data_IF_425922069699
#
_entry.id   IF_425922069699
#
_cell.length_a   1.000
_cell.length_b   1.000
_cell.length_c   1.000
_cell.angle_alpha   90.00
_cell.angle_beta   90.00
_cell.angle_gamma   90.00
#
_symmetry.space_group_name_H-M   'P 1'
#
loop_
_entity.id
_entity.type
_entity.pdbx_description
1 polymer ?
#
# COMPACT_ATOMS: atom_id res chain seq x y z
N UNK A 1 -15.42 4.01 16.08
CA UNK A 1 -16.29 3.46 15.25
C UNK A 1 -15.62 1.79 15.14
N UNK A 2 -16.64 0.76 15.04
CA UNK A 2 -16.43 -0.51 14.79
C UNK A 2 -15.81 -0.79 13.37
N UNK A 3 -15.30 -2.02 13.19
CA UNK A 3 -15.26 -2.60 11.83
C UNK A 3 -16.83 -3.15 11.45
N UNK A 4 -17.14 -3.59 11.65
CA UNK A 4 -18.70 -3.71 11.11
C UNK A 4 -19.47 -3.13 11.08
N UNK A 5 -19.55 -1.85 11.28
CA UNK A 5 -20.16 -0.26 11.38
C UNK A 5 -19.91 -0.40 9.99
N UNK A 6 -18.58 -0.09 9.70
CA UNK A 6 -17.61 0.49 8.49
C UNK A 6 -18.19 -0.02 7.54
N UNK A 7 -17.98 -1.39 7.30
CA UNK A 7 -17.70 -2.36 6.45
C UNK A 7 -19.54 -2.57 5.86
N UNK A 8 -20.10 -2.34 6.76
CA UNK A 8 -21.56 -2.59 6.18
C UNK A 8 -21.86 -2.09 4.52
N UNK A 9 -22.24 -3.23 3.70
CA UNK A 9 -22.70 -2.80 2.86
C UNK A 9 -21.32 -2.69 1.70
N UNK A 10 -20.21 -2.96 1.89
CA UNK A 10 -19.05 -2.06 1.64
C UNK A 10 -17.82 -3.63 1.36
N UNK A 11 -18.05 -4.70 0.25
CA UNK A 11 -17.53 -5.93 0.38
C UNK A 11 -16.12 -5.10 -0.14
N UNK A 12 -15.78 -4.27 -0.53
CA UNK A 12 -14.40 -4.07 -1.01
C UNK A 12 -13.46 -3.32 0.36
N UNK A 13 -14.18 -2.52 0.90
CA UNK A 13 -13.59 -2.08 2.46
C UNK A 13 -13.46 -3.30 3.44
N UNK A 14 -14.35 -4.12 3.33
CA UNK A 14 -14.47 -5.70 4.02
C UNK A 14 -13.37 -6.58 3.37
N UNK A 15 -12.66 -6.02 2.36
CA UNK A 15 -11.55 -6.97 1.96
C UNK A 15 -10.62 -6.53 2.23
N UNK A 16 -10.29 -4.97 2.07
CA UNK A 16 -9.02 -4.15 2.30
C UNK A 16 -8.58 -4.46 4.20
N UNK A 17 -9.81 -4.38 4.49
CA UNK A 17 -9.62 -4.53 6.08
C UNK A 17 -9.55 -5.67 7.08
N UNK A 18 -9.80 -7.01 5.97
CA UNK A 18 -10.47 -8.03 6.41
C UNK A 18 -9.74 -8.64 7.78
N UNK A 19 -8.45 -7.94 8.61
CA UNK A 19 -7.87 -8.01 9.56
C UNK A 19 -8.14 -7.47 10.75
N UNK A 20 -8.75 -6.73 10.59
CA UNK A 20 -9.59 -5.98 11.45
C UNK A 20 -10.87 -6.57 12.04
N UNK A 21 -11.62 -7.14 10.90
CA UNK A 21 -12.57 -8.30 11.54
C UNK A 21 -12.55 -9.19 12.85
N UNK A 22 -13.46 -9.60 13.32
CA UNK A 22 -13.43 -10.25 14.88
C UNK A 22 -13.49 -11.89 14.10
N UNK A 23 -12.75 -12.46 15.19
CA UNK A 23 -12.40 -14.06 15.28
C UNK A 23 -12.90 -14.67 16.12
N UNK A 24 -12.82 -16.18 16.38
CA UNK A 24 -13.34 -17.11 17.35
C UNK A 24 -12.00 -16.84 18.46
N UNK A 25 -10.90 -16.01 18.28
CA UNK A 25 -9.55 -15.67 19.05
C UNK A 25 -9.39 -14.09 19.27
N UNK A 26 -9.85 -13.54 17.98
CA UNK A 26 -10.23 -12.01 18.50
C UNK A 26 -11.08 -11.18 18.17
N UNK A 27 -11.61 -10.26 19.56
CA UNK A 27 -12.56 -9.51 18.88
C UNK A 27 -12.00 -8.68 18.03
N UNK A 28 -13.44 -7.78 17.36
CA UNK A 28 -13.07 -6.75 16.15
C UNK A 28 -12.17 -5.85 16.55
N UNK A 29 -11.64 -5.25 15.92
CA UNK A 29 -11.15 -4.18 16.26
C UNK A 29 -11.50 -2.68 15.91
N UNK A 30 -11.67 -1.29 16.36
CA UNK A 30 -12.18 -0.61 16.24
C UNK A 30 -11.36 0.74 15.94
N UNK A 31 -11.45 1.72 15.30
CA UNK A 31 -11.08 2.98 14.93
C UNK A 31 -11.28 3.90 15.31
N UNK A 32 -9.98 4.48 15.79
CA UNK A 32 -9.93 6.68 15.90
C UNK A 32 -10.99 6.73 15.01
N UNK A 33 -11.82 8.00 15.25
CA UNK A 33 -12.59 8.63 14.28
C UNK A 33 -12.37 10.03 15.16
N UNK A 34 -11.74 11.47 14.19
CA UNK A 34 -11.63 12.39 14.65
C UNK A 34 -10.32 13.36 14.17
N UNK A 35 -9.89 14.72 14.90
CA UNK A 35 -8.98 15.17 14.76
C UNK A 35 -8.39 15.36 16.02
N UNK A 36 -6.76 15.50 16.15
CA UNK A 36 -6.10 15.78 17.09
C UNK A 36 -5.31 16.95 16.68
N UNK A 37 -4.60 17.68 17.65
CA UNK A 37 -3.84 19.09 17.25
C UNK A 37 -2.22 17.84 17.72
N UNK A 38 -1.00 18.91 16.69
CA UNK A 38 -0.17 18.14 16.45
C UNK A 38 1.06 19.28 16.94
N UNK A 39 1.72 19.73 17.61
CA UNK A 39 2.97 20.87 18.16
C UNK A 39 4.38 20.00 17.86
N UNK A 40 4.88 20.94 16.66
CA UNK A 40 6.33 20.47 16.40
C UNK A 40 7.41 21.60 17.49
N UNK A 41 7.97 20.99 18.32
CA UNK A 41 8.72 22.13 18.69
C UNK A 41 10.34 21.40 19.04
N UNK A 42 11.19 22.48 18.81
CA UNK A 42 12.68 22.21 19.39
C UNK A 42 13.08 22.22 20.74
N UNK A 43 13.47 21.26 21.04
CA UNK A 43 14.35 21.22 22.75
C UNK A 43 15.35 22.47 22.27
N UNK A 44 15.69 23.04 23.53
CA UNK A 44 16.52 24.09 23.56
C UNK A 44 17.93 23.24 23.04
N UNK A 45 18.46 24.35 22.61
CA UNK A 45 20.41 23.65 22.20
C UNK A 45 20.41 23.02 20.70
N UNK A 46 19.20 22.65 20.80
CA UNK A 46 19.21 21.72 18.82
C UNK A 46 19.21 22.89 17.69
N UNK A 47 19.66 22.52 17.00
CA UNK A 47 19.87 22.83 15.18
C UNK A 47 18.45 23.22 14.85
N UNK A 48 18.02 24.33 14.03
CA UNK A 48 17.10 24.27 13.21
C UNK A 48 16.49 23.47 12.29
N UNK A 49 17.40 22.98 11.54
CA UNK A 49 18.13 21.89 10.67
C UNK A 49 16.47 20.52 11.06
N UNK A 50 16.74 20.30 12.38
CA UNK A 50 16.15 18.79 13.08
C UNK A 50 14.66 18.90 12.72
N UNK A 51 14.16 20.14 12.97
CA UNK A 51 12.55 21.10 13.05
C UNK A 51 12.09 20.25 11.20
N UNK A 52 13.08 21.38 10.26
CA UNK A 52 12.57 20.94 9.11
C UNK A 52 12.84 19.55 8.88
N UNK A 53 13.77 18.76 9.05
CA UNK A 53 14.03 16.87 8.78
C UNK A 53 12.44 16.49 9.48
N UNK A 54 12.10 17.06 10.74
CA UNK A 54 10.49 16.40 11.16
C UNK A 54 9.60 17.11 10.82
N UNK A 55 9.59 18.22 9.69
CA UNK A 55 8.22 18.60 9.00
C UNK A 55 8.31 18.02 7.79
N UNK A 56 9.30 18.06 7.38
CA UNK A 56 9.62 16.64 5.65
C UNK A 56 9.01 15.34 6.01
N UNK A 57 9.22 14.74 7.33
CA UNK A 57 8.90 13.27 7.60
C UNK A 57 7.30 13.50 7.84
N UNK A 58 6.98 14.58 8.70
CA UNK A 58 5.50 14.91 8.65
C UNK A 58 4.51 14.68 7.54
N UNK A 59 5.58 15.45 6.94
CA UNK A 59 4.70 16.19 4.91
C UNK A 59 4.70 14.39 4.21
N UNK A 60 5.93 14.04 4.50
CA UNK A 60 5.84 12.40 3.99
C UNK A 60 5.11 11.45 4.67
N UNK A 61 4.75 11.00 5.76
CA UNK A 61 3.83 10.62 7.04
C UNK A 61 2.39 11.00 6.19
N UNK A 62 2.17 12.16 5.63
CA UNK A 62 1.00 12.71 5.90
C UNK A 62 0.31 12.18 4.38
N UNK A 63 0.93 12.26 3.27
CA UNK A 63 0.99 12.19 2.00
C UNK A 63 0.84 10.86 1.58
N UNK A 64 1.53 9.64 2.26
CA UNK A 64 2.18 8.82 1.51
C UNK A 64 1.90 7.20 2.59
N UNK A 65 1.67 7.68 4.21
CA UNK A 65 1.42 6.66 5.06
C UNK A 65 0.47 6.55 5.52
N UNK A 66 0.62 6.91 7.07
CA UNK A 66 -0.33 6.46 8.37
C UNK A 66 0.00 6.18 9.64
N UNK A 67 -0.93 6.11 10.39
CA UNK A 67 -0.64 5.22 11.68
C UNK A 67 -1.57 4.28 11.74
N UNK A 68 -1.62 3.29 12.57
CA UNK A 68 -1.82 1.95 12.97
C UNK A 68 -2.04 0.63 11.80
N UNK A 69 -3.07 0.07 12.39
CA UNK A 69 -3.31 -1.09 11.41
C UNK A 69 -3.34 -1.00 10.13
N UNK A 70 -3.16 -1.45 9.12
CA UNK A 70 -3.69 -1.45 7.54
C UNK A 70 -3.34 -0.03 7.06
N UNK A 71 -2.25 0.39 7.25
CA UNK A 71 -2.16 1.57 6.43
C UNK A 71 -1.77 1.61 5.16
N UNK A 72 -0.93 -0.11 4.71
CA UNK A 72 -1.19 -0.04 3.36
C UNK A 72 -2.50 -0.59 2.33
N UNK A 73 -3.27 -0.17 3.27
CA UNK A 73 -4.63 -0.95 2.70
C UNK A 73 -5.41 0.27 3.28
N UNK A 74 -5.03 1.56 3.28
CA UNK A 74 -6.30 2.67 3.19
C UNK A 74 -6.75 2.75 4.37
N UNK A 75 -6.40 2.04 5.64
CA UNK A 75 -6.76 2.73 7.02
C UNK A 75 -5.68 3.66 7.59
N UNK A 76 -6.25 4.03 8.67
CA UNK A 76 -4.89 5.35 9.60
C UNK A 76 -4.63 6.07 8.79
N UNK A 77 -5.14 6.80 7.64
CA UNK A 77 -5.02 7.59 6.94
C UNK A 77 -5.17 9.29 7.49
N UNK A 78 -3.70 9.59 7.84
CA UNK A 78 -3.90 11.16 8.98
C UNK A 78 -4.07 12.04 7.83
N UNK A 79 -4.61 13.07 7.75
CA UNK A 79 -4.41 14.93 6.55
C UNK A 79 -4.55 15.81 7.57
N UNK A 80 -3.48 16.88 7.18
CA UNK A 80 -3.66 18.06 8.24
C UNK A 80 -4.48 18.83 7.44
N UNK A 81 -5.48 19.48 8.34
CA UNK A 81 -6.86 20.16 7.82
C UNK A 81 -6.68 21.58 7.85
N UNK A 82 -5.63 22.23 9.32
CA UNK A 82 -5.02 23.62 9.53
C UNK A 82 -3.65 23.17 10.03
N UNK A 83 -3.18 24.40 9.81
CA UNK A 83 -1.99 24.52 9.64
C UNK A 83 -1.28 26.53 10.04
N UNK A 84 -0.80 26.35 11.70
CA UNK A 84 -0.50 28.32 12.21
C UNK A 84 0.28 28.66 10.86
N UNK A 85 1.83 27.60 11.04
CA UNK A 85 2.61 28.49 10.28
C UNK A 85 3.08 27.00 9.08
N UNK A 86 3.89 27.82 7.89
CA UNK A 86 4.17 26.98 7.34
C UNK A 86 5.55 27.09 7.55
N UNK A 87 6.85 26.07 7.63
CA UNK A 87 8.02 26.12 8.14
C UNK A 87 8.81 26.08 6.90
N UNK A 88 8.39 25.42 6.01
CA UNK A 88 9.35 25.39 4.47
C UNK A 88 8.37 26.00 3.22
N UNK A 89 9.11 27.18 2.92
CA UNK A 89 8.01 27.78 1.69
C UNK A 89 7.69 26.79 0.52
N UNK A 90 6.57 27.09 -0.06
CA UNK A 90 5.91 26.10 -1.10
C UNK A 90 5.77 24.69 -0.61
N UNK A 91 5.57 24.43 0.44
CA UNK A 91 5.25 22.98 1.29
C UNK A 91 4.92 22.64 2.22
N UNK A 92 3.57 23.54 2.18
CA UNK A 92 2.61 23.61 3.10
C UNK A 92 2.06 21.60 3.66
N UNK A 93 1.45 21.59 4.68
CA UNK A 93 1.07 20.65 5.32
C UNK A 93 -0.41 20.04 5.24
N UNK A 94 -1.36 21.71 4.81
CA UNK A 94 -2.37 20.97 3.59
C UNK A 94 -2.42 20.96 2.91
N UNK A 95 -3.28 19.89 1.98
CA UNK A 95 -3.83 20.28 0.56
C UNK A 95 -4.10 20.84 0.12
N UNK A 96 -3.73 21.78 -1.17
CA UNK A 96 -4.52 22.96 -1.95
C UNK A 96 -5.28 22.18 -2.95
N UNK A 97 -4.87 21.33 -3.36
CA UNK A 97 -5.26 20.00 -4.56
C UNK A 97 -6.94 20.39 -4.87
N UNK A 98 -7.85 20.94 -5.52
CA UNK A 98 -9.04 20.71 -5.74
C UNK A 98 -9.54 19.59 -6.71
N UNK A 99 -8.77 19.19 -7.42
CA UNK A 99 -8.85 18.35 -8.21
C UNK A 99 -7.89 16.93 -8.21
N UNK A 100 -7.79 15.34 -8.85
CA UNK A 100 -7.13 14.77 -8.50
C UNK A 100 -5.83 14.86 -9.92
N UNK A 101 -6.22 15.85 -10.62
CA UNK A 101 -5.10 15.90 -11.65
C UNK A 101 -3.89 17.00 -10.63
N UNK A 102 -4.84 18.10 -10.22
CA UNK A 102 -3.62 19.24 -9.37
C UNK A 102 -3.06 18.66 -8.13
N UNK A 103 -3.79 17.53 -7.85
CA UNK A 103 -3.31 16.41 -6.32
C UNK A 103 -1.92 15.88 -6.90
N UNK A 104 -2.11 15.37 -8.18
CA UNK A 104 -0.62 14.47 -8.94
C UNK A 104 0.15 15.87 -8.92
N UNK A 105 0.09 16.96 -9.55
CA UNK A 105 1.02 17.97 -9.75
C UNK A 105 1.57 18.79 -8.03
N UNK A 106 0.49 18.78 -7.16
CA UNK A 106 1.11 19.19 -6.18
C UNK A 106 1.80 17.99 -5.05
N UNK A 107 1.59 16.82 -5.32
CA UNK A 107 2.56 15.90 -4.96
C UNK A 107 3.89 15.69 -5.89
N UNK A 108 3.90 15.83 -6.74
CA UNK A 108 4.90 15.92 -8.06
C UNK A 108 6.28 17.55 -7.44
N UNK A 109 5.25 18.63 -7.48
CA UNK A 109 6.58 19.52 -6.90
C UNK A 109 6.68 19.47 -5.14
N UNK A 110 6.27 18.65 -4.22
CA UNK A 110 6.04 18.84 -3.24
C UNK A 110 7.35 17.59 -2.94
N UNK A 111 7.60 16.85 -3.90
CA UNK A 111 8.44 15.89 -3.50
C UNK A 111 9.85 16.30 -4.38
N UNK A 112 9.83 16.99 -5.18
CA UNK A 112 10.66 17.88 -5.83
C UNK A 112 11.60 19.12 -4.76
N UNK A 113 10.69 19.37 -4.01
CA UNK A 113 10.85 20.41 -3.32
C UNK A 113 11.59 19.91 -1.83
N UNK A 114 10.81 18.45 -1.39
CA UNK A 114 11.53 17.67 -0.01
C UNK A 114 13.08 17.40 -0.61
N UNK A 115 13.24 17.32 -1.83
CA UNK A 115 14.51 16.73 -2.10
C UNK A 115 14.94 17.92 -2.36
N UNK A 116 14.85 18.94 -2.50
CA UNK A 116 16.06 20.11 -2.36
C UNK A 116 16.31 20.81 -1.05
N UNK A 117 15.31 20.27 -0.63
CA UNK A 117 15.49 20.93 1.20
C UNK A 117 16.32 19.91 2.02
N UNK A 118 16.80 18.37 1.49
CA UNK A 118 18.03 17.75 2.49
C UNK A 118 18.74 18.16 1.39
N UNK A 119 18.94 18.74 0.06
CA UNK A 119 20.54 18.87 -0.20
C UNK A 119 21.11 17.74 -1.08
N UNK A 120 21.91 18.24 -1.42
CA UNK A 120 23.07 16.98 -1.98
C UNK A 120 24.23 16.24 -0.68
N UNK A 121 23.99 16.52 0.39
CA UNK A 121 24.69 15.86 1.34
C UNK A 121 24.26 14.03 1.09
N UNK A 122 23.36 14.02 0.01
CA UNK A 122 23.19 12.54 0.32
C UNK A 122 23.02 11.93 -1.34
N UNK A 123 23.49 10.64 -1.31
CA UNK A 123 23.79 9.92 -2.26
C UNK A 123 22.75 9.94 -3.32
N UNK A 124 23.18 10.37 -4.55
CA UNK A 124 21.88 10.06 -5.88
C UNK A 124 22.03 9.05 -6.41
N UNK A 125 22.72 8.06 -6.44
CA UNK A 125 22.75 6.66 -6.43
C UNK A 125 22.47 5.50 -5.55
N UNK A 126 21.32 5.29 -6.73
CA UNK A 126 20.09 4.33 -5.71
C UNK A 126 20.17 2.71 -6.41
N UNK A 127 20.97 1.72 -5.47
CA UNK A 127 20.76 0.37 -5.81
C UNK A 127 19.70 -0.04 -5.94
N UNK A 128 19.30 -0.65 -7.48
CA UNK A 128 17.99 -1.82 -7.93
C UNK A 128 18.76 -2.95 -7.69
N UNK A 129 17.66 -3.25 -7.31
CA UNK A 129 16.29 -3.26 -6.15
C UNK A 129 16.84 -2.73 -5.06
N UNK A 130 16.26 -1.44 -4.36
CA UNK A 130 16.67 -1.26 -3.34
C UNK A 130 16.25 -1.72 -2.20
N UNK A 131 17.62 -1.70 -0.86
CA UNK A 131 17.14 -2.97 -0.31
C UNK A 131 16.15 -2.73 0.80
N UNK A 132 15.57 -1.74 1.26
CA UNK A 132 14.32 -0.42 1.68
C UNK A 132 13.30 -0.18 0.72
N UNK A 133 12.02 0.42 1.47
CA UNK A 133 11.25 1.31 1.12
C UNK A 133 11.80 2.45 0.78
N UNK A 134 12.31 3.11 -0.66
CA UNK A 134 12.31 4.13 -0.49
C UNK A 134 11.98 5.35 -1.64
N UNK A 135 11.40 6.87 -0.97
CA UNK A 135 11.24 7.06 -2.26
C UNK A 135 11.95 7.91 -3.12
N UNK A 136 12.50 7.26 -4.15
CA UNK A 136 13.24 7.96 -5.41
C UNK A 136 12.33 6.95 -6.44
N UNK A 137 12.46 8.27 -7.83
CA UNK A 137 11.85 8.34 -9.20
C UNK A 137 12.15 6.62 -9.68
N UNK A 138 13.17 6.47 -9.08
CA UNK A 138 14.01 4.86 -9.78
C UNK A 138 13.29 3.86 -9.08
N UNK A 139 13.12 4.19 -7.73
CA UNK A 139 12.38 2.87 -7.14
C UNK A 139 11.38 3.02 -6.29
N UNK A 140 10.90 4.09 -6.36
CA UNK A 140 9.13 4.31 -5.87
C UNK A 140 8.31 4.58 -7.18
N UNK A 141 7.18 4.56 -7.27
CA UNK A 141 6.17 4.76 -8.25
C UNK A 141 5.18 5.55 -7.35
N UNK A 142 4.50 6.53 -7.95
CA UNK A 142 3.20 7.04 -7.55
C UNK A 142 2.16 7.51 -8.07
N UNK A 143 0.72 7.20 -8.12
CA UNK A 143 -0.16 7.76 -8.90
C UNK A 143 -1.44 7.86 -8.05
N UNK A 144 -2.08 9.21 -8.68
CA UNK A 144 -3.64 9.45 -8.13
C UNK A 144 -4.65 8.83 -9.08
N UNK A 145 -5.94 8.28 -9.06
CA UNK A 145 -6.80 7.53 -9.39
C UNK A 145 -7.23 8.83 -10.06
N UNK A 146 -8.02 8.78 -11.01
CA UNK A 146 -8.31 10.40 -12.17
C UNK A 146 -10.48 10.27 -11.30
N UNK A 147 -10.61 9.70 -10.91
CA UNK A 147 -12.12 9.62 -10.39
C UNK A 147 -12.59 9.92 -9.08
N UNK A 148 -12.78 11.57 -8.60
CA UNK A 148 -12.98 11.58 -7.78
C UNK A 148 -14.16 11.24 -7.08
N UNK A 149 -14.36 11.19 -5.24
CA UNK A 149 -15.40 10.27 -4.81
C UNK A 149 -15.93 11.58 -3.67
N UNK A 150 -17.41 11.78 -3.41
CA UNK A 150 -17.56 12.43 -2.42
C UNK A 150 -17.43 11.77 -0.99
N UNK A 151 -17.54 10.88 -0.96
CA UNK A 151 -16.83 10.19 0.91
C UNK A 151 -15.30 9.14 0.43
N UNK A 152 -14.80 9.00 1.31
CA UNK A 152 -13.38 8.31 1.45
C UNK A 152 -14.17 6.82 1.21
N UNK A 153 -14.99 6.69 1.90
CA UNK A 153 -15.31 5.13 1.83
C UNK A 153 -16.11 4.62 0.85
N UNK A 154 -16.19 5.19 -0.17
CA UNK A 154 -16.44 4.73 -1.54
C UNK A 154 -15.60 4.85 -2.24
N UNK A 155 -14.70 5.53 -2.44
CA UNK A 155 -13.37 5.66 -2.52
C UNK A 155 -12.66 4.18 -2.68
N UNK A 156 -12.36 3.96 -1.26
CA UNK A 156 -11.54 2.64 -0.88
C UNK A 156 -12.57 1.18 -1.11
N UNK A 157 -13.64 1.42 -1.15
CA UNK A 157 -14.70 0.38 -1.48
C UNK A 157 -14.30 -0.35 -3.28
N UNK A 158 -14.71 0.67 -3.53
CA UNK A 158 -14.37 0.24 -5.35
C UNK A 158 -13.41 0.05 -5.42
N UNK A 159 -11.68 0.83 -5.14
CA UNK A 159 -10.55 0.04 -4.98
C UNK A 159 -10.86 -1.00 -4.68
N UNK A 160 -11.38 -1.62 -3.48
CA UNK A 160 -11.17 -2.84 -2.68
C UNK A 160 -11.59 -4.07 -3.82
N UNK A 161 -13.04 -3.56 -4.58
CA UNK A 161 -13.68 -4.74 -5.20
C UNK A 161 -12.80 -5.15 -6.02
N UNK A 162 -12.18 -4.06 -6.66
CA UNK A 162 -11.31 -4.25 -7.48
C UNK A 162 -9.90 -5.01 -7.84
N UNK A 163 -9.78 -4.14 -6.77
CA UNK A 163 -8.21 -5.06 -5.76
C UNK A 163 -8.29 -6.53 -5.42
N UNK A 164 -9.73 -6.98 -4.96
CA UNK A 164 -10.31 -8.28 -4.71
C UNK A 164 -10.43 -8.94 -5.61
N UNK A 165 -10.75 -8.73 -6.64
CA UNK A 165 -10.97 -8.92 -7.78
C UNK A 165 -9.93 -9.78 -8.96
N UNK A 166 -9.15 -8.63 -8.66
CA UNK A 166 -7.80 -9.36 -9.38
C UNK A 166 -6.99 -10.01 -8.48
N UNK A 167 -7.15 -10.05 -7.34
CA UNK A 167 -6.42 -10.82 -6.46
C UNK A 167 -7.16 -12.28 -6.37
N UNK A 168 -8.30 -12.40 -6.96
CA UNK A 168 -9.36 -13.63 -6.71
C UNK A 168 -8.03 -14.71 -7.05
N UNK A 169 -8.96 -16.17 -6.88
CA UNK A 169 -8.22 -17.33 -7.66
C UNK A 169 -8.05 -17.10 -9.08
N UNK A 170 -6.47 -17.65 -9.61
CA UNK A 170 -5.73 -16.98 -11.04
C UNK A 170 -5.11 -18.24 -11.27
N UNK A 171 -5.13 -18.57 -12.52
CA UNK A 171 -4.04 -19.70 -12.69
C UNK A 171 -2.62 -18.91 -13.40
N UNK A 172 -2.05 -19.49 -13.56
CA UNK A 172 -1.43 -20.77 -12.88
C UNK A 172 -1.17 -21.26 -11.43
N UNK A 173 -1.28 -19.65 -10.64
CA UNK A 173 -0.94 -19.54 -9.03
C UNK A 173 -1.78 -20.76 -8.30
N UNK A 174 -3.19 -21.11 -8.56
CA UNK A 174 -4.00 -22.03 -8.09
C UNK A 174 -3.42 -23.42 -8.08
N UNK A 175 -3.20 -23.56 -9.19
CA UNK A 175 -3.23 -25.02 -10.11
C UNK A 175 -1.78 -25.84 -9.31
N UNK A 176 -0.70 -24.64 -9.53
CA UNK A 176 0.42 -25.06 -8.85
C UNK A 176 0.42 -24.94 -7.08
N UNK A 177 -0.34 -24.04 -6.57
CA UNK A 177 -0.76 -24.12 -4.94
C UNK A 177 -1.73 -25.58 -4.56
N UNK A 178 -2.05 -25.71 -5.63
CA UNK A 178 -2.99 -27.14 -5.63
C UNK A 178 -2.49 -28.47 -5.54
N UNK A 179 -1.18 -28.02 -6.48
CA UNK A 179 -0.20 -29.20 -6.64
C UNK A 179 0.22 -29.51 -5.68
N UNK A 180 0.79 -28.49 -5.06
CA UNK A 180 2.13 -28.58 -3.98
C UNK A 180 1.07 -28.99 -2.53
N UNK A 181 0.01 -28.78 -2.24
CA UNK A 181 -0.92 -28.98 -1.20
C UNK A 181 -1.07 -30.91 -1.25
N UNK A 182 -1.59 -31.11 -2.42
CA UNK A 182 -2.22 -32.63 -2.71
C UNK A 182 -1.58 -33.45 -3.83
N UNK A 183 -0.36 -33.19 -3.43
CA UNK A 183 0.47 -34.14 -4.61
C UNK A 183 2.29 -34.21 -4.59
N UNK A 184 2.83 -34.76 -5.12
CA UNK A 184 4.33 -35.44 -4.87
C UNK A 184 5.06 -34.27 -5.34
N UNK A 185 4.88 -32.84 -5.36
CA UNK A 185 5.66 -31.80 -6.08
C UNK A 185 6.67 -31.59 -4.54
N UNK A 186 7.82 -32.20 -4.78
CA UNK A 186 8.78 -31.08 -3.58
C UNK A 186 9.48 -29.68 -3.85
N UNK A 187 9.13 -29.09 -4.93
CA UNK A 187 9.16 -27.47 -5.22
C UNK A 187 7.70 -27.21 -5.93
N UNK A 188 7.68 -25.61 -5.70
CA UNK A 188 6.49 -24.77 -6.43
C UNK A 188 7.48 -23.95 -7.70
N UNK A 189 6.16 -23.76 -8.63
CA UNK A 189 6.66 -22.77 -9.64
C UNK A 189 6.44 -20.80 -8.95
N UNK A 190 6.93 -19.76 -9.18
CA UNK A 190 6.73 -18.65 -8.49
C UNK A 190 5.22 -18.31 -8.25
N UNK A 191 4.77 -17.85 -7.45
CA UNK A 191 2.96 -17.64 -6.74
C UNK A 191 3.24 -16.21 -7.06
N UNK A 192 2.76 -15.78 -8.56
CA UNK A 192 2.64 -14.30 -8.61
C UNK A 192 2.09 -13.31 -7.44
N UNK A 193 0.80 -13.94 -7.16
CA UNK A 193 0.04 -13.37 -6.03
C UNK A 193 0.91 -13.55 -4.98
N UNK A 194 1.81 -13.51 -4.67
CA UNK A 194 2.83 -12.90 -3.19
C UNK A 194 3.57 -11.83 -3.55
N UNK A 195 3.68 -11.45 -4.60
CA UNK A 195 4.06 -9.86 -5.00
C UNK A 195 3.15 -8.97 -3.69
N UNK A 196 2.14 -8.96 -3.89
CA UNK A 196 1.20 -7.94 -2.56
C UNK A 196 1.12 -8.77 -1.67
N UNK A 197 2.60 -9.17 -1.15
CA UNK A 197 2.61 -9.38 0.44
C UNK A 197 2.65 -10.72 0.84
N UNK A 198 2.85 -10.99 2.12
CA UNK A 198 2.76 -12.05 2.83
C UNK A 198 2.52 -12.26 4.30
N UNK A 199 2.29 -12.60 5.01
CA UNK A 199 1.55 -14.17 4.24
C UNK A 199 0.42 -14.11 3.89
N UNK A 200 0.64 -14.96 2.66
CA UNK A 200 -0.89 -15.26 2.51
C UNK A 200 -1.58 -16.37 2.42
N UNK A 201 -2.63 -16.42 3.56
CA UNK A 201 -3.67 -17.81 4.04
C UNK A 201 -4.21 -18.12 2.44
N UNK A 202 -4.38 -19.51 2.62
CA UNK A 202 -5.36 -19.94 1.46
C UNK A 202 -6.06 -21.08 2.11
N UNK A 203 -7.38 -21.12 1.51
CA UNK A 203 -8.47 -22.28 2.21
C UNK A 203 -9.01 -23.37 0.87
N UNK A 204 -8.98 -24.13 1.02
CA UNK A 204 -9.07 -25.09 -0.42
C UNK A 204 -10.61 -25.72 0.12
N UNK A 205 -11.82 -25.18 -0.82
CA UNK A 205 -13.19 -25.46 -0.36
C UNK A 205 -13.29 -27.14 -0.76
N UNK A 206 -12.86 -27.44 -1.59
CA UNK A 206 -12.77 -28.93 -1.78
C UNK A 206 -12.71 -29.98 -0.81
N UNK A 207 -11.37 -29.53 -0.24
CA UNK A 207 -10.66 -30.17 1.01
C UNK A 207 -10.61 -29.72 1.85
N UNK A 208 -11.30 -28.51 2.70
CA UNK A 208 -11.83 -28.24 3.89
C UNK A 208 -10.03 -27.87 4.50
N UNK A 209 -9.36 -27.80 3.56
CA UNK A 209 -7.41 -27.67 3.79
C UNK A 209 -7.47 -26.34 4.12
N UNK A 210 -6.60 -25.61 4.96
CA UNK A 210 -5.50 -24.92 4.88
C UNK A 210 -4.07 -24.92 5.07
N UNK A 211 -3.86 -23.63 4.16
CA UNK A 211 -2.15 -23.57 3.46
C UNK A 211 -1.99 -22.44 3.68
N UNK A 212 -0.50 -21.60 4.16
CA UNK A 212 -0.17 -20.47 3.92
C UNK A 212 1.43 -20.58 3.62
N UNK A 213 1.43 -19.63 2.59
CA UNK A 213 2.36 -19.39 2.01
C UNK A 213 2.89 -18.62 2.39
N UNK A 214 4.11 -18.32 3.25
CA UNK A 214 5.02 -17.25 4.35
C UNK A 214 6.37 -17.20 3.05
N UNK A 215 7.31 -16.50 3.64
CA UNK A 215 9.06 -16.58 3.74
C UNK A 215 9.06 -17.57 4.58
N UNK A 216 10.82 -18.32 4.30
CA UNK A 216 11.22 -19.14 4.80
C UNK A 216 11.23 -19.01 6.28
N UNK A 217 12.52 -18.06 6.80
CA UNK A 217 12.97 -17.80 7.42
C UNK A 217 12.26 -16.19 8.75
N UNK A 218 11.23 -15.69 7.61
CA UNK A 218 10.25 -14.16 8.34
C UNK A 218 8.87 -14.28 8.70
N UNK A 219 8.15 -14.34 9.25
CA UNK A 219 6.64 -14.17 9.70
C UNK A 219 5.54 -13.55 8.47
N UNK A 220 6.40 -12.16 7.93
CA UNK A 220 5.67 -11.14 7.25
C UNK A 220 6.41 -10.63 5.83
N UNK A 221 5.85 -10.24 5.12
CA UNK A 221 6.12 -9.36 4.16
C UNK A 221 5.25 -8.42 3.67
N UNK A 222 5.20 -7.49 4.11
CA UNK A 222 4.36 -5.94 3.95
C UNK A 222 3.66 -5.86 2.38
N UNK A 223 2.91 -5.51 1.92
CA UNK A 223 2.74 -4.98 0.71
C UNK A 223 3.10 -3.79 -0.24
N UNK A 224 4.26 -4.01 -1.30
CA UNK A 224 4.95 -3.14 -1.51
C UNK A 224 3.98 -1.45 -1.97
N UNK A 225 2.60 -2.52 -2.53
CA UNK A 225 1.60 -1.37 -2.84
C UNK A 225 0.76 -0.91 -1.86
N UNK A 226 0.94 0.47 -1.44
CA UNK A 226 0.00 1.30 -0.37
C UNK A 226 -0.77 2.02 -1.41
N UNK A 227 -2.51 2.28 -0.63
CA UNK A 227 -3.37 2.55 -0.91
C UNK A 227 -3.90 3.52 0.20
N UNK A 228 -4.30 4.89 -0.40
CA UNK A 228 -4.62 5.60 0.53
C UNK A 228 -5.67 6.82 -0.19
N UNK A 229 -6.95 6.94 0.64
CA UNK A 229 -7.81 8.29 0.42
C UNK A 229 -7.25 9.58 0.80
N UNK A 230 -7.46 10.60 0.37
CA UNK A 230 -7.12 11.99 0.24
C UNK A 230 -8.01 12.75 -0.03
N UNK A 231 -7.99 14.00 1.15
CA UNK A 231 -9.23 14.75 1.06
C UNK A 231 -8.60 15.88 0.41
N UNK A 232 -9.71 16.04 -0.99
CA UNK A 232 -9.19 17.50 -1.62
C UNK A 232 -9.64 18.55 -1.00
N UNK A 233 -9.50 19.75 -1.50
CA UNK A 233 -9.86 20.83 -1.04
C UNK A 233 -11.19 21.47 -1.40
N UNK A 234 -11.56 20.98 -2.71
CA UNK A 234 -12.83 20.72 -2.85
C UNK A 234 -13.66 19.65 -1.97
N UNK A 235 -13.59 19.28 -0.79
CA UNK A 235 -14.35 18.29 -0.02
C UNK A 235 -14.34 17.14 -0.54
N UNK A 236 -13.92 16.60 -2.03
CA UNK A 236 -14.23 15.27 -2.39
C UNK A 236 -12.90 14.95 -2.05
N UNK A 237 -12.76 13.39 -2.38
CA UNK A 237 -11.47 12.34 -2.06
C UNK A 237 -11.04 11.50 -3.26
N UNK A 238 -10.00 11.29 -3.56
CA UNK A 238 -8.91 11.21 -4.44
C UNK A 238 -8.46 9.59 -3.97
N UNK A 239 -7.56 9.01 -4.04
CA UNK A 239 -6.71 7.45 -4.17
C UNK A 239 -5.44 7.98 -4.50
N UNK A 240 -4.34 7.74 -3.38
CA UNK A 240 -2.79 7.83 -3.93
C UNK A 240 -2.49 6.64 -4.03
N UNK A 241 -1.78 6.01 -4.57
CA UNK A 241 -0.81 4.25 -5.19
C UNK A 241 0.37 4.83 -4.88
N UNK A 242 0.80 4.51 -4.15
CA UNK A 242 2.40 4.57 -3.96
C UNK A 242 2.75 3.01 -4.17
N UNK A 243 3.88 2.74 -4.91
CA UNK A 243 4.57 1.54 -5.17
C UNK A 243 5.90 1.54 -4.82
N UNK A 244 6.84 1.02 -3.66
CA UNK A 244 7.46 0.54 -3.97
C UNK A 244 8.51 -0.54 -4.51
N UNK A 245 9.08 -0.09 -5.02
CA UNK A 245 10.12 -1.22 -6.00
C UNK A 245 11.95 -1.81 -4.79
N UNK A 246 11.42 -2.11 -3.55
CA UNK A 246 12.34 -2.54 -3.07
C UNK A 246 12.35 -3.79 -3.37
N UNK A 247 13.91 -4.55 -2.59
CA UNK A 247 13.96 -5.86 -2.69
C UNK A 247 12.92 -6.62 -1.95
N UNK A 248 12.12 -7.73 -2.74
CA UNK A 248 10.92 -8.54 -2.18
C UNK A 248 11.46 -9.08 -0.99
N UNK A 249 12.53 -10.03 -0.97
CA UNK A 249 12.76 -10.70 0.21
C UNK A 249 14.47 -10.97 0.39
N UNK A 250 15.24 -10.26 1.51
CA UNK A 250 16.65 -10.31 1.59
C UNK A 250 17.26 -11.80 0.94
N UNK A 251 18.34 -11.81 0.56
CA UNK A 251 19.06 -12.81 0.11
C UNK A 251 19.13 -14.35 0.75
N UNK A 252 18.73 -15.10 0.09
CA UNK A 252 18.59 -16.28 0.99
C UNK A 252 17.18 -16.69 1.03
N UNK A 253 16.80 -15.69 1.43
CA UNK A 253 15.04 -16.36 1.29
C UNK A 253 14.58 -17.13 0.21
N UNK A 254 13.18 -17.70 0.64
CA UNK A 254 12.54 -18.48 -0.70
C UNK A 254 10.71 -18.24 0.16
N UNK A 255 10.07 -18.83 -0.87
CA UNK A 255 8.92 -18.83 -0.74
C UNK A 255 8.51 -20.13 -0.05
N UNK A 256 7.89 -20.64 1.35
CA UNK A 256 7.24 -21.73 1.76
C UNK A 256 5.55 -21.59 1.99
N UNK A 257 5.34 -22.76 1.39
CA UNK A 257 4.07 -23.12 1.74
C UNK A 257 3.77 -24.08 2.87
N UNK A 258 2.67 -23.77 3.88
CA UNK A 258 2.82 -24.73 4.91
C UNK A 258 1.54 -24.85 4.86
N UNK A 259 1.39 -26.83 4.49
CA UNK A 259 -0.01 -27.14 4.83
C UNK A 259 0.19 -28.55 5.75
N UNK A 260 -0.76 -28.46 6.92
CA UNK A 260 -0.53 -29.36 7.45
C UNK A 260 0.87 -30.17 8.08
N UNK A 261 1.80 -31.15 8.10
CA UNK A 261 3.11 -31.61 8.16
C UNK A 261 3.95 -31.33 7.13
N UNK A 262 3.44 -30.57 5.87
CA UNK A 262 3.43 -30.38 4.54
C UNK A 262 4.39 -29.22 4.05
N UNK A 263 5.61 -29.35 4.09
CA UNK A 263 6.43 -27.65 3.42
C UNK A 263 6.96 -28.00 2.14
N UNK A 264 6.50 -26.95 1.01
CA UNK A 264 6.87 -27.22 -0.39
C UNK A 264 7.58 -25.93 -0.49
N UNK A 265 9.06 -25.74 -0.72
CA UNK A 265 9.61 -24.60 -1.24
C UNK A 265 9.25 -24.41 -2.49
N UNK A 266 9.56 -22.80 -2.96
CA UNK A 266 9.22 -22.12 -4.50
C UNK A 266 10.31 -20.79 -4.44
N UNK A 267 10.69 -20.66 -5.50
CA UNK A 267 10.91 -19.05 -5.69
C UNK A 267 10.13 -18.13 -5.54
N UNK A 268 10.62 -17.12 -5.51
CA UNK A 268 10.04 -15.32 -5.08
C UNK A 268 9.46 -15.37 -6.47
N UNK A 269 8.44 -14.43 -6.62
CA UNK A 269 7.56 -13.52 -7.49
C UNK A 269 8.54 -12.76 -7.82
N UNK A 270 8.10 -11.90 -9.68
CA UNK A 270 8.67 -11.23 -9.84
C UNK A 270 7.48 -9.81 -9.67
N UNK A 271 8.01 -8.44 -10.13
CA UNK A 271 6.71 -7.57 -9.60
C UNK A 271 5.80 -7.45 -10.97
N UNK A 272 6.16 -8.17 -11.44
CA UNK A 272 4.61 -8.02 -13.07
C UNK A 272 3.48 -7.97 -13.06
N UNK A 273 2.70 -8.76 -11.40
CA UNK A 273 1.73 -8.46 -11.36
C UNK A 273 0.82 -7.51 -11.01
N UNK A 274 2.21 -6.65 -9.89
CA UNK A 274 1.28 -5.27 -9.71
C UNK A 274 1.42 -4.06 -10.99
N UNK A 275 2.50 -4.13 -11.80
CA UNK A 275 2.44 -3.42 -13.33
C UNK A 275 1.35 -4.14 -14.05
N UNK A 276 0.75 -5.02 -14.06
CA UNK A 276 -0.54 -5.24 -14.66
C UNK A 276 -1.31 -4.81 -14.12
N UNK A 277 -1.54 -4.99 -12.98
CA UNK A 277 -2.81 -4.40 -11.56
C UNK A 277 -3.35 -3.19 -12.17
N UNK A 278 -1.98 -1.79 -12.15
CA UNK A 278 -1.76 -0.37 -12.00
C UNK A 278 -2.32 -0.09 -13.62
N UNK A 279 -1.39 -0.38 -14.70
CA UNK A 279 -1.37 -0.05 -15.69
C UNK A 279 -1.88 -1.08 -17.38
N UNK A 280 -2.15 -1.82 -16.64
CA UNK A 280 -2.20 -3.14 -17.49
C UNK A 280 -4.17 -3.53 -17.85
N UNK A 281 -4.26 -4.28 -18.72
CA UNK A 281 -5.35 -5.47 -18.71
C UNK A 281 -4.97 -6.75 -18.18
N UNK A 282 -6.03 -7.45 -17.08
CA UNK A 282 -6.13 -8.56 -16.47
C UNK A 282 -6.86 -9.21 -17.67
N UNK A 283 -5.94 -10.65 -18.15
CA UNK A 283 -6.56 -11.19 -19.03
C UNK A 283 -6.99 -12.23 -18.35
N UNK A 284 -6.95 -12.28 -17.47
CA UNK A 284 -7.56 -13.90 -15.96
C UNK A 284 -9.10 -13.28 -15.14
N UNK A 285 -9.06 -12.56 -14.69
CA UNK A 285 -10.74 -12.03 -13.79
C UNK A 285 -10.78 -10.63 -14.77
N UNK A 286 -10.18 -10.29 -15.53
CA UNK A 286 -11.15 -8.60 -15.78
C UNK A 286 -10.97 -7.70 -14.67
N UNK A 287 -9.91 -7.34 -13.98
CA UNK A 287 -10.40 -6.76 -12.34
C UNK A 287 -8.53 -5.67 -12.47
N UNK A 288 -7.79 -5.56 -13.62
CA UNK A 288 -6.83 -4.03 -13.54
C UNK A 288 -7.46 -3.08 -13.55
N UNK A 289 -6.96 -2.26 -12.64
CA UNK A 289 -7.47 -0.46 -12.66
C UNK A 289 -8.07 -0.44 -13.84
N UNK A 290 -7.23 -0.43 -15.03
CA UNK A 290 -7.90 -0.50 -16.28
C UNK A 290 -9.31 -1.03 -16.65
N UNK A 291 -9.93 -2.12 -16.00
CA UNK A 291 -10.60 -2.76 -16.70
C UNK A 291 -12.17 -2.59 -15.55
N UNK A 292 -11.58 -1.72 -14.26
CA UNK A 292 -12.62 -1.46 -13.35
C UNK A 292 -12.64 -0.30 -13.77
N UNK A 293 -12.29 0.25 -14.83
CA UNK A 293 -12.40 1.97 -15.32
C UNK A 293 -12.18 2.78 -14.16
N UNK A 294 -10.88 2.65 -13.36
CA UNK A 294 -10.03 3.33 -12.96
C UNK A 294 -8.65 3.79 -13.52
N UNK A 295 -8.51 5.08 -13.94
CA UNK A 295 -7.44 5.62 -14.54
C UNK A 295 -6.46 6.08 -13.44
N UNK A 296 -5.46 5.82 -13.73
CA UNK A 296 -4.08 5.97 -12.74
C UNK A 296 -3.34 7.12 -13.69
N UNK A 297 -3.33 8.64 -12.82
CA UNK A 297 -2.15 9.39 -13.61
C UNK A 297 -0.87 9.67 -12.69
N UNK A 298 0.08 8.84 -13.42
CA UNK A 298 1.05 9.13 -12.67
C UNK A 298 1.84 10.67 -12.29
N UNK A 299 2.40 10.32 -10.90
CA UNK A 299 2.72 11.81 -10.17
C UNK A 299 4.61 11.86 -10.74
N UNK A 300 5.01 12.74 -11.72
CA UNK A 300 6.38 13.02 -12.24
C UNK A 300 7.10 13.89 -11.14
N UNK A 301 7.74 13.12 -10.02
CA UNK A 301 8.75 13.96 -9.62
C UNK A 301 10.45 13.60 -9.54
N UNK A 302 10.38 13.01 -10.59
CA UNK A 302 11.67 12.76 -11.52
C UNK A 302 12.59 14.09 -10.99
#
# INVERSE_FOLDING_TARGET
>A
MSYSQLVRGRAGLAYLWFAARGTQREQERSGLTGGFYLQLALRQGQSADLLEKAYLALWLLTRFGGVGTRTRRGAGAVQVVQQDRVLIDDLPLVIRARTPKELADELASGLRKVRTVLGEGYSTVVRKPSEFDLIHPETCRIWVLEKPYGRWEEALDEFGRCFSGFRRRRNPDYRELRAAVHGNRDSMRPIERAAFGLPMPLYFQSTKQQATLRPTNRDRRMSPLIVRPVKLASGQYAIVLVWFRSRFLPEGEALILHAGARSVRGPLPDDGLISTFIGGSDPINGSSLRDCGLQAREVRYG
#
